data_IF_869072119211
#
_entry.id   IF_869072119211
#
_cell.length_a   1.000
_cell.length_b   1.000
_cell.length_c   1.000
_cell.angle_alpha   90.00
_cell.angle_beta   90.00
_cell.angle_gamma   90.00
#
_symmetry.space_group_name_H-M   'P 1'
#
loop_
_entity.id
_entity.type
_entity.pdbx_description
1 polymer ?
#
# COMPACT_ATOMS: atom_id res chain seq x y z
N UNK A 1 1.11 2.59 10.18
CA UNK A 1 1.23 3.44 8.94
C UNK A 1 0.69 4.63 8.73
N UNK A 2 -0.74 4.32 9.65
CA UNK A 2 -1.56 5.81 9.66
C UNK A 2 -0.60 7.30 9.49
N UNK A 3 -0.05 7.34 11.13
CA UNK A 3 0.88 8.90 11.24
C UNK A 3 1.36 9.20 10.12
N UNK A 4 2.31 8.08 10.14
CA UNK A 4 3.62 8.55 8.42
C UNK A 4 3.29 8.67 7.54
N UNK A 5 1.90 7.98 6.91
CA UNK A 5 1.32 8.47 5.61
C UNK A 5 0.90 9.78 6.04
N UNK A 6 0.14 10.33 6.74
CA UNK A 6 -0.51 11.19 7.20
C UNK A 6 0.30 12.25 6.92
N UNK A 7 1.46 12.41 7.70
CA UNK A 7 2.76 13.23 7.71
C UNK A 7 2.86 13.56 6.67
N UNK A 8 3.48 12.80 5.43
CA UNK A 8 4.31 12.37 4.61
C UNK A 8 3.38 13.22 3.63
N UNK A 9 1.78 12.99 3.95
CA UNK A 9 1.16 13.79 2.70
C UNK A 9 0.39 14.76 3.24
N UNK A 10 0.77 15.63 4.52
CA UNK A 10 0.37 16.88 4.78
C UNK A 10 1.46 17.84 4.66
N UNK A 11 2.92 17.39 4.63
CA UNK A 11 4.02 18.23 4.42
C UNK A 11 4.43 17.54 3.04
N UNK A 12 3.41 17.27 1.82
CA UNK A 12 3.72 16.98 0.55
C UNK A 12 4.94 16.03 -0.02
N UNK A 13 5.52 15.33 1.37
CA UNK A 13 7.16 14.90 1.25
C UNK A 13 6.86 13.65 -0.14
N UNK A 14 7.90 13.76 -1.37
CA UNK A 14 7.74 12.32 -2.33
C UNK A 14 8.04 10.94 -1.72
N UNK A 15 7.29 10.25 -2.22
CA UNK A 15 6.99 9.01 -1.26
C UNK A 15 6.69 7.84 -2.27
N UNK A 16 7.89 6.51 -2.22
CA UNK A 16 7.73 5.85 -3.28
C UNK A 16 7.40 4.26 -3.03
N UNK A 17 6.30 3.34 -3.48
CA UNK A 17 6.06 2.27 -2.83
C UNK A 17 6.71 1.34 -4.11
N UNK A 18 6.98 -0.18 -3.37
CA UNK A 18 6.73 -1.31 -3.87
C UNK A 18 6.20 -2.50 -3.60
N UNK A 19 5.44 -2.99 -4.42
CA UNK A 19 4.81 -3.78 -3.81
C UNK A 19 4.43 -5.42 -4.88
N UNK A 20 4.67 -6.54 -4.18
CA UNK A 20 4.03 -7.77 -4.53
C UNK A 20 2.79 -7.96 -5.12
N UNK A 21 1.83 -6.78 -4.52
CA UNK A 21 -0.05 -6.96 -4.85
C UNK A 21 -0.21 -5.57 -5.69
N UNK A 22 -1.08 -6.30 -6.01
CA UNK A 22 -2.08 -4.85 -6.50
C UNK A 22 -2.94 -3.96 -5.66
N UNK A 23 -3.45 -2.91 -6.33
CA UNK A 23 -4.46 -2.15 -4.78
C UNK A 23 -5.41 -3.06 -4.11
N UNK A 24 -5.74 -3.56 -5.11
CA UNK A 24 -7.57 -4.39 -4.21
C UNK A 24 -6.76 -5.37 -3.84
N UNK A 25 -5.74 -6.17 -3.80
CA UNK A 25 -4.85 -7.36 -2.97
C UNK A 25 -4.38 -6.62 -1.74
N UNK A 26 -3.65 -5.71 -2.00
CA UNK A 26 -3.04 -4.37 -1.06
C UNK A 26 -4.32 -4.27 0.22
N UNK A 27 -5.38 -3.83 -0.19
CA UNK A 27 -6.60 -3.29 0.37
C UNK A 27 -6.91 -4.26 1.62
N UNK A 28 -7.14 -5.74 0.59
CA UNK A 28 -7.65 -7.09 1.65
C UNK A 28 -6.58 -7.56 2.64
N UNK A 29 -4.79 -7.08 2.05
CA UNK A 29 -4.26 -7.61 2.97
C UNK A 29 -3.67 -6.61 4.32
N UNK A 30 -3.82 -5.71 3.97
CA UNK A 30 -4.30 -4.68 5.58
C UNK A 30 -5.40 -4.58 6.24
N UNK A 31 -6.50 -5.37 5.46
CA UNK A 31 -7.82 -5.52 6.57
C UNK A 31 -7.61 -6.34 7.52
N UNK A 32 -6.51 -7.40 7.49
CA UNK A 32 -6.19 -8.76 8.06
C UNK A 32 -5.23 -8.21 9.28
N UNK A 33 -5.28 -8.29 10.59
CA UNK A 33 -4.66 -8.11 11.77
C UNK A 33 -4.37 -9.80 12.33
N UNK A 34 -2.91 -9.30 12.51
CA UNK A 34 -2.44 -10.68 13.23
C UNK A 34 -3.65 -11.94 14.22
N UNK A 35 -4.12 -11.14 14.53
CA UNK A 35 -5.47 -11.62 15.22
C UNK A 35 -6.72 -12.05 14.56
N UNK A 36 -6.51 -11.87 13.10
CA UNK A 36 -7.97 -12.28 12.12
C UNK A 36 -9.11 -11.18 12.52
N UNK A 37 -8.64 -10.22 13.53
CA UNK A 37 -9.90 -9.21 12.97
C UNK A 37 -9.84 -8.37 11.74
N UNK A 38 -10.91 -8.24 11.49
CA UNK A 38 -10.83 -7.42 9.71
C UNK A 38 -11.29 -5.84 10.39
N UNK A 39 -10.42 -4.76 10.36
CA UNK A 39 -10.38 -3.63 9.77
C UNK A 39 -10.91 -3.07 9.04
N UNK A 40 -11.67 -3.17 7.92
CA UNK A 40 -11.79 -2.97 6.46
C UNK A 40 -11.58 -1.27 6.42
N UNK A 41 -11.99 -0.54 7.41
CA UNK A 41 -12.06 1.13 7.23
C UNK A 41 -10.82 1.55 7.77
N UNK A 42 -10.00 0.72 8.34
CA UNK A 42 -8.53 1.38 8.56
C UNK A 42 -7.85 1.05 7.29
N UNK A 43 -7.99 -0.14 6.96
CA UNK A 43 -7.10 -0.20 5.24
C UNK A 43 -7.14 0.44 4.38
N UNK A 44 -8.93 0.78 4.44
CA UNK A 44 -9.25 1.64 3.20
C UNK A 44 -8.73 3.26 3.43
N UNK A 45 -8.82 3.57 4.55
CA UNK A 45 -8.31 5.02 5.03
C UNK A 45 -6.35 4.96 4.53
N UNK A 46 -5.72 4.05 4.70
CA UNK A 46 -4.04 3.52 4.31
C UNK A 46 -4.15 3.85 3.04
N UNK A 47 -4.72 2.81 2.38
CA UNK A 47 -4.73 3.05 0.61
C UNK A 47 -5.43 4.35 0.09
N UNK A 48 -6.14 5.07 0.79
CA UNK A 48 -6.47 6.04 0.03
C UNK A 48 -5.30 7.45 0.18
N UNK A 49 -4.74 7.42 1.20
CA UNK A 49 -3.46 7.72 1.78
C UNK A 49 -2.30 7.55 0.20
N UNK A 50 -2.16 6.67 0.40
CA UNK A 50 -1.31 5.59 -0.68
C UNK A 50 -1.83 5.70 -2.32
N UNK A 51 -3.27 5.49 -2.39
CA UNK A 51 -3.31 6.30 -4.07
C UNK A 51 -2.87 7.74 -4.00
N UNK A 52 -3.23 8.49 -3.06
CA UNK A 52 -2.94 10.26 -3.05
C UNK A 52 -1.44 10.22 -3.33
N UNK A 53 -0.55 9.72 -2.52
CA UNK A 53 0.53 9.82 -2.52
C UNK A 53 1.57 9.20 -3.69
N UNK A 54 0.99 8.16 -4.45
CA UNK A 54 1.86 7.30 -5.40
C UNK A 54 0.74 7.13 -6.52
N UNK A 55 0.95 7.30 -8.03
CA UNK A 55 0.85 6.15 -9.21
C UNK A 55 0.88 5.28 -9.66
N UNK A 56 -0.09 4.33 -9.38
CA UNK A 56 0.83 2.68 -9.66
C UNK A 56 1.09 2.71 -10.80
N UNK A 57 2.28 1.62 -10.80
CA UNK A 57 2.67 1.83 -12.04
C UNK A 57 2.97 -0.29 -12.30
N UNK A 58 2.51 -0.76 -13.35
CA UNK A 58 2.57 -2.60 -13.44
C UNK A 58 3.94 -2.56 -13.33
N UNK A 59 4.83 -3.61 -13.57
CA UNK A 59 5.94 -3.70 -13.30
C UNK A 59 5.98 -5.31 -13.66
N UNK A 60 6.03 -5.39 -14.98
CA UNK A 60 6.22 -7.25 -15.80
C UNK A 60 8.05 -7.33 -15.95
N UNK A 61 7.77 -8.44 -16.17
CA UNK A 61 9.08 -9.05 -16.90
C UNK A 61 9.36 -10.37 -16.88
N UNK A 62 10.69 -11.53 -17.33
CA UNK A 62 10.70 -12.50 -16.73
C UNK A 62 11.71 -12.92 -15.34
N UNK A 63 11.00 -14.06 -14.75
CA UNK A 63 11.63 -14.39 -13.72
C UNK A 63 13.22 -14.55 -13.67
N UNK A 64 13.92 -13.63 -12.14
CA UNK A 64 15.04 -13.35 -12.38
C UNK A 64 16.33 -14.21 -11.48
N UNK A 65 15.39 -15.21 -10.86
CA UNK A 65 15.90 -16.20 -9.63
C UNK A 65 16.80 -17.45 -9.95
N UNK A 66 16.44 -17.83 -11.76
CA UNK A 66 16.83 -18.89 -12.06
C UNK A 66 17.40 -18.98 -13.46
N UNK A 67 18.44 -17.58 -13.18
CA UNK A 67 19.22 -16.89 -14.05
C UNK A 67 20.88 -17.34 -13.87
#
# INVERSE_FOLDING_TARGET
LGAILQFRMLENLPTFFTSNFDFKQLEHHLTYTQRGEAEEMKAARIMERIKYLAKPIPIGGKNRRHK
#
